data_IF_228840040120
#
_entry.id   IF_228840040120
#
_cell.length_a   1.000
_cell.length_b   1.000
_cell.length_c   1.000
_cell.angle_alpha   90.00
_cell.angle_beta   90.00
_cell.angle_gamma   90.00
#
_symmetry.space_group_name_H-M   'P 1'
#
loop_
_entity.id
_entity.type
_entity.pdbx_description
1 polymer ?
#
# COMPACT_ATOMS: atom_id res chain seq x y z
N UNK A 1 -33.13 44.98 43.77
CA UNK A 1 -32.28 45.36 42.74
C UNK A 1 -30.69 45.37 42.80
N UNK A 2 -30.45 44.91 41.85
CA UNK A 2 -29.09 44.89 40.85
C UNK A 2 -27.82 44.74 41.93
N UNK A 3 -26.46 44.28 41.40
CA UNK A 3 -26.23 43.65 40.46
C UNK A 3 -25.09 42.48 40.24
N UNK A 4 -25.09 41.77 39.57
CA UNK A 4 -24.50 39.92 39.25
C UNK A 4 -22.95 41.32 38.89
N UNK A 5 -21.78 41.07 39.68
CA UNK A 5 -20.70 41.08 39.31
C UNK A 5 -20.27 40.56 38.05
N UNK A 6 -19.88 41.25 36.94
CA UNK A 6 -19.34 40.05 36.05
C UNK A 6 -17.80 39.88 36.28
N UNK A 7 -17.57 38.64 36.26
CA UNK A 7 -16.53 38.51 36.24
C UNK A 7 -16.12 37.89 34.75
N UNK A 8 -14.71 39.00 34.82
CA UNK A 8 -13.70 39.07 33.53
C UNK A 8 -12.83 38.18 34.02
N UNK A 9 -12.44 36.48 33.83
CA UNK A 9 -11.18 36.25 33.11
C UNK A 9 -11.12 35.20 32.22
N UNK A 10 -10.20 36.15 31.35
CA UNK A 10 -10.09 35.11 30.03
C UNK A 10 -9.76 33.99 29.69
N UNK A 11 -10.34 32.62 28.65
CA UNK A 11 -9.96 32.05 28.01
C UNK A 11 -10.41 31.82 26.69
N UNK A 12 -9.71 31.94 25.80
CA UNK A 12 -9.96 31.77 24.35
C UNK A 12 -9.73 30.44 23.94
N UNK A 13 -10.51 29.30 23.89
CA UNK A 13 -10.64 28.17 23.35
C UNK A 13 -10.94 28.15 21.90
N UNK A 14 -10.10 28.88 21.36
CA UNK A 14 -10.17 28.41 19.49
C UNK A 14 -9.08 27.54 19.63
N UNK A 15 -9.82 25.93 19.86
CA UNK A 15 -8.58 24.70 18.90
C UNK A 15 -9.77 24.07 18.30
N UNK A 16 -10.04 24.64 16.91
CA UNK A 16 -9.62 23.79 16.22
C UNK A 16 -9.85 21.99 16.03
N UNK A 17 -11.18 21.66 15.93
CA UNK A 17 -11.56 20.68 15.32
C UNK A 17 -10.54 20.00 14.56
N UNK A 18 -9.23 19.37 14.79
CA UNK A 18 -8.71 18.72 13.69
C UNK A 18 -9.65 17.60 12.55
N UNK A 19 -10.07 17.79 11.28
CA UNK A 19 -10.41 16.99 10.36
C UNK A 19 -10.02 15.84 10.84
N UNK A 20 -10.88 15.01 11.41
CA UNK A 20 -10.62 13.58 11.20
C UNK A 20 -10.20 13.43 10.21
N UNK A 21 -8.87 13.33 9.48
CA UNK A 21 -8.07 12.82 8.67
C UNK A 21 -8.48 11.60 8.89
N UNK A 22 -8.71 10.63 8.09
CA UNK A 22 -8.78 9.25 8.53
C UNK A 22 -7.09 8.87 8.34
N UNK A 23 -6.32 8.59 9.57
CA UNK A 23 -5.05 8.37 9.66
C UNK A 23 -5.13 7.07 9.27
N UNK A 24 -4.36 6.59 8.50
CA UNK A 24 -4.15 5.98 7.76
C UNK A 24 -3.60 4.94 8.87
N UNK A 25 -3.94 3.55 9.30
CA UNK A 25 -3.18 3.22 10.80
C UNK A 25 -1.87 2.87 10.62
N UNK A 26 -0.92 3.35 11.73
CA UNK A 26 0.13 3.34 12.14
C UNK A 26 0.60 1.49 11.67
N UNK A 27 1.52 2.15 10.53
CA UNK A 27 1.96 1.34 9.85
C UNK A 27 2.67 -0.02 11.33
N UNK A 28 2.25 -1.67 11.01
CA UNK A 28 2.90 -2.53 11.91
C UNK A 28 4.38 -2.58 11.55
N UNK A 29 5.33 -2.01 12.58
CA UNK A 29 7.02 -2.56 12.45
C UNK A 29 7.24 -3.85 11.85
N UNK A 30 6.79 -4.76 12.37
CA UNK A 30 6.81 -5.95 11.70
C UNK A 30 6.79 -6.33 10.43
N UNK A 31 5.58 -6.03 9.79
CA UNK A 31 5.21 -5.97 8.28
C UNK A 31 5.94 -5.14 7.35
N UNK A 32 6.03 -3.42 8.15
CA UNK A 32 7.23 -2.81 7.68
C UNK A 32 8.68 -3.30 7.24
N UNK A 33 9.22 -3.88 8.17
CA UNK A 33 10.64 -4.53 7.95
C UNK A 33 10.41 -5.87 7.53
N UNK A 34 9.14 -7.17 7.57
CA UNK A 34 9.02 -7.50 6.46
C UNK A 34 9.07 -7.36 5.30
N UNK A 35 8.41 -6.56 4.64
CA UNK A 35 8.03 -5.61 3.36
C UNK A 35 9.64 -5.60 2.70
N UNK A 36 10.42 -4.65 3.82
CA UNK A 36 12.20 -4.34 3.34
C UNK A 36 12.97 -5.81 2.82
N UNK A 37 12.64 -6.77 4.12
CA UNK A 37 13.07 -8.11 3.53
C UNK A 37 13.02 -8.51 2.12
N UNK A 38 11.69 -8.79 2.02
CA UNK A 38 11.15 -9.56 0.65
C UNK A 38 11.61 -8.83 -0.41
N UNK A 39 11.94 -7.18 -0.28
CA UNK A 39 12.58 -6.15 -1.44
C UNK A 39 13.72 -6.39 -1.54
N UNK A 40 14.84 -6.63 -0.51
CA UNK A 40 16.16 -6.63 -0.48
C UNK A 40 16.58 -8.16 -0.67
N UNK A 41 15.64 -9.29 -0.42
CA UNK A 41 15.98 -10.92 -1.10
C UNK A 41 16.08 -10.89 -2.52
N UNK A 42 16.93 -11.49 -2.61
CA UNK A 42 17.77 -11.26 -4.31
C UNK A 42 17.10 -12.97 -4.88
N UNK A 43 17.08 -13.80 -4.16
CA UNK A 43 16.27 -15.01 -4.93
C UNK A 43 14.99 -15.24 -4.65
N UNK A 44 14.55 -15.67 -5.63
CA UNK A 44 12.85 -15.51 -5.88
C UNK A 44 12.53 -17.03 -5.02
N UNK A 45 13.40 -17.88 -4.48
CA UNK A 45 13.10 -19.24 -4.30
C UNK A 45 12.93 -18.77 -2.42
N UNK A 46 13.96 -17.95 -2.45
CA UNK A 46 14.10 -17.56 -0.98
C UNK A 46 12.87 -16.98 -0.65
N UNK A 47 12.25 -16.00 -1.23
CA UNK A 47 11.40 -15.01 -1.12
C UNK A 47 10.02 -15.84 -0.80
N UNK A 48 9.72 -16.73 -1.47
CA UNK A 48 8.73 -17.48 -1.42
C UNK A 48 8.42 -18.50 -0.05
N UNK A 49 9.89 -18.77 0.12
CA UNK A 49 10.05 -19.24 1.50
C UNK A 49 10.03 -18.71 2.59
N UNK A 50 10.09 -17.19 2.26
CA UNK A 50 9.74 -16.17 3.59
C UNK A 50 8.28 -16.10 3.54
N UNK A 51 7.46 -15.84 2.74
CA UNK A 51 5.69 -15.82 2.62
C UNK A 51 5.59 -17.09 3.10
N UNK A 52 6.07 -18.49 3.02
CA UNK A 52 5.27 -19.40 3.60
C UNK A 52 5.63 -19.44 5.07
N UNK A 53 6.80 -18.89 4.94
CA UNK A 53 7.36 -19.37 6.79
C UNK A 53 6.76 -18.07 7.85
N UNK A 54 6.20 -16.90 7.32
CA UNK A 54 5.76 -15.66 8.25
C UNK A 54 4.35 -15.02 7.33
N UNK A 55 3.31 -16.50 7.02
CA UNK A 55 2.12 -16.14 6.82
C UNK A 55 1.24 -15.45 7.94
N UNK A 56 2.33 -15.21 9.56
CA UNK A 56 1.23 -14.30 10.45
C UNK A 56 1.50 -12.58 9.67
N UNK A 57 2.40 -12.67 8.81
CA UNK A 57 2.70 -11.41 8.02
C UNK A 57 1.92 -10.50 6.95
N UNK A 58 2.02 -12.25 6.26
CA UNK A 58 1.09 -12.43 4.97
C UNK A 58 -0.53 -11.87 5.27
N UNK A 59 -0.70 -10.66 5.27
CA UNK A 59 -2.07 -9.97 5.02
C UNK A 59 -2.28 -8.64 4.37
N UNK A 60 -3.53 -8.17 4.15
CA UNK A 60 -3.92 -6.62 3.33
C UNK A 60 -2.64 -5.81 3.84
N UNK A 61 -2.34 -5.44 4.99
CA UNK A 61 -1.34 -4.87 5.24
C UNK A 61 0.00 -4.31 4.53
N UNK A 62 0.23 -5.90 4.62
CA UNK A 62 1.98 -6.04 3.87
C UNK A 62 1.49 -5.36 2.42
N UNK A 63 0.76 -6.38 2.09
CA UNK A 63 0.06 -6.05 0.46
C UNK A 63 -0.41 -4.24 0.10
N UNK A 64 -0.49 -3.91 1.18
CA UNK A 64 -1.02 -1.90 0.87
C UNK A 64 0.27 -1.35 0.92
N UNK A 65 1.37 -2.03 1.99
CA UNK A 65 2.85 -1.44 2.20
C UNK A 65 3.74 -1.88 1.00
N UNK A 66 3.59 -2.97 0.30
CA UNK A 66 4.11 -2.78 -0.87
C UNK A 66 4.11 -2.39 -1.73
N UNK A 67 3.07 -2.29 -1.97
CA UNK A 67 1.96 -1.27 -3.27
C UNK A 67 2.62 0.05 -2.60
N UNK A 68 2.74 0.44 -1.50
CA UNK A 68 3.43 2.02 -1.45
C UNK A 68 4.42 2.07 -2.03
N UNK A 69 5.37 1.28 -1.33
CA UNK A 69 6.93 1.28 -1.66
C UNK A 69 6.73 1.32 -2.91
N UNK A 70 6.38 0.49 -4.36
CA UNK A 70 6.50 0.44 -5.27
C UNK A 70 5.91 1.80 -5.97
N UNK A 71 5.26 2.46 -5.30
CA UNK A 71 4.79 3.72 -6.24
C UNK A 71 5.42 4.57 -5.96
N UNK A 72 6.30 4.46 -4.70
CA UNK A 72 7.56 5.68 -4.48
C UNK A 72 8.87 5.65 -4.96
N UNK A 73 8.88 4.09 -5.65
CA UNK A 73 10.14 3.54 -6.83
C UNK A 73 9.04 4.46 -8.23
N UNK A 74 8.24 4.11 -8.16
CA UNK A 74 7.75 4.51 -9.39
C UNK A 74 8.22 5.96 -9.98
N UNK A 75 7.74 7.00 -8.53
CA UNK A 75 7.86 8.47 -8.33
C UNK A 75 9.42 8.58 -8.49
N UNK A 76 10.71 7.65 -8.22
CA UNK A 76 11.70 7.66 -8.14
C UNK A 76 11.95 7.35 -9.76
N UNK A 77 11.45 7.20 -10.06
CA UNK A 77 12.00 6.52 -11.94
C UNK A 77 12.52 5.01 -11.56
N UNK A 78 12.57 4.74 -10.21
CA UNK A 78 12.96 3.36 -10.63
C UNK A 78 12.23 1.96 -10.54
N UNK A 79 12.19 1.55 -12.00
CA UNK A 79 11.08 0.86 -12.59
C UNK A 79 11.55 -0.85 -12.07
N UNK A 80 12.70 -0.87 -11.90
CA UNK A 80 13.16 -2.26 -11.48
C UNK A 80 12.59 -2.79 -9.99
N UNK A 81 12.88 -1.58 -9.04
CA UNK A 81 12.40 -1.96 -7.63
C UNK A 81 11.13 -1.87 -7.82
N UNK A 82 10.27 -0.85 -8.25
CA UNK A 82 8.64 -0.54 -8.88
C UNK A 82 7.98 -2.14 -8.83
N UNK A 83 8.54 -2.41 -10.13
CA UNK A 83 8.14 -3.96 -10.96
C UNK A 83 8.36 -4.82 -9.74
N UNK A 84 9.74 -5.12 -8.65
CA UNK A 84 9.77 -6.62 -7.66
C UNK A 84 8.45 -5.67 -6.51
N UNK A 85 8.29 -4.60 -6.51
CA UNK A 85 7.49 -4.10 -4.84
C UNK A 85 5.89 -4.65 -5.42
N UNK A 86 5.52 -4.41 -6.74
CA UNK A 86 4.27 -4.83 -7.23
C UNK A 86 4.35 -6.28 -7.84
N UNK A 87 5.03 -7.04 -7.98
CA UNK A 87 4.98 -8.51 -7.99
C UNK A 87 4.94 -9.01 -6.73
N UNK A 88 5.76 -8.98 -5.73
CA UNK A 88 5.66 -8.90 -4.57
C UNK A 88 4.14 -8.73 -3.79
N UNK A 89 3.72 -7.45 -3.92
CA UNK A 89 2.18 -7.25 -3.72
C UNK A 89 1.01 -8.38 -3.98
N UNK A 90 1.60 -8.30 -5.05
CA UNK A 90 0.51 -9.44 -6.30
C UNK A 90 0.57 -10.85 -5.49
N UNK A 91 1.66 -11.20 -5.45
CA UNK A 91 1.34 -12.94 -4.73
C UNK A 91 1.09 -12.50 -3.05
N UNK A 92 1.34 -11.73 -2.27
CA UNK A 92 0.79 -11.25 -0.80
C UNK A 92 -0.50 -11.16 -1.57
N UNK A 93 -0.86 -10.56 -2.21
CA UNK A 93 -3.03 -10.39 -2.35
C UNK A 93 -3.14 -11.94 -2.42
N UNK A 94 -2.75 -12.92 -3.82
CA UNK A 94 -3.43 -13.75 -3.57
C UNK A 94 -3.13 -14.84 -2.69
N UNK A 95 -2.03 -15.03 -2.06
CA UNK A 95 -1.87 -15.43 -0.51
C UNK A 95 -3.21 -15.10 0.38
N UNK A 96 -3.42 -13.86 0.34
CA UNK A 96 -3.94 -13.56 1.52
C UNK A 96 -5.56 -13.27 1.12
N UNK A 97 -6.11 -13.80 0.11
CA UNK A 97 -7.27 -13.51 -0.70
C UNK A 97 -7.65 -12.09 -0.68
N UNK A 98 -6.60 -11.13 -0.79
CA UNK A 98 -6.74 -9.52 -0.85
C UNK A 98 -6.75 -9.24 -2.69
N UNK A 99 -8.39 -9.64 -3.01
CA UNK A 99 -9.01 -9.23 -4.19
C UNK A 99 -8.20 -7.49 -4.76
N UNK A 100 -8.43 -7.16 -3.73
CA UNK A 100 -8.00 -5.56 -4.24
C UNK A 100 -6.82 -5.53 -3.97
N UNK A 101 -5.93 -5.70 -3.45
CA UNK A 101 -4.25 -5.50 -3.56
C UNK A 101 -3.73 -6.44 -4.98
N UNK A 102 -4.48 -7.44 -5.33
CA UNK A 102 -4.13 -7.95 -6.79
C UNK A 102 -4.72 -7.25 -7.54
N UNK A 103 -5.91 -6.12 -7.41
CA UNK A 103 -6.03 -5.92 -9.08
C UNK A 103 -5.46 -4.52 -9.21
N UNK A 104 -4.81 -3.99 -7.76
CA UNK A 104 -4.07 -3.04 -7.42
C UNK A 104 -2.39 -2.90 -8.16
N UNK A 105 -2.11 -4.35 -7.93
CA UNK A 105 -0.64 -4.60 -8.30
C UNK A 105 -0.94 -4.70 -9.55
N UNK A 106 -1.73 -5.74 -10.22
CA UNK A 106 -1.67 -6.03 -11.70
C UNK A 106 -1.97 -4.64 -12.61
N UNK A 107 -2.60 -3.63 -12.41
CA UNK A 107 -2.41 -2.42 -12.67
C UNK A 107 -1.53 -1.34 -13.07
N UNK A 108 -0.76 -1.55 -11.70
CA UNK A 108 0.39 -0.73 -11.24
C UNK A 108 1.67 -1.48 -11.87
N UNK A 109 1.73 -3.12 -12.19
CA UNK A 109 2.33 -3.83 -13.17
C UNK A 109 2.54 -3.46 -14.78
N UNK A 110 0.98 -3.41 -15.22
CA UNK A 110 0.92 -2.74 -16.42
C UNK A 110 1.52 -1.18 -16.65
N UNK A 111 1.67 -0.37 -15.74
CA UNK A 111 1.76 0.98 -16.07
C UNK A 111 3.35 1.28 -15.58
N UNK A 112 4.18 0.06 -15.00
CA UNK A 112 5.45 0.04 -14.86
C UNK A 112 5.90 -0.46 -16.09
N UNK A 113 5.11 -1.26 -16.82
CA UNK A 113 5.82 -2.19 -18.17
C UNK A 113 5.49 -1.15 -18.91
N UNK A 114 4.58 -0.18 -19.23
CA UNK A 114 3.86 0.63 -20.71
C UNK A 114 5.02 1.97 -20.19
N UNK A 115 5.69 2.47 -19.22
CA UNK A 115 6.46 3.35 -19.04
C UNK A 115 8.26 2.91 -19.46
N UNK A 116 7.92 2.07 -19.17
CA UNK A 116 9.36 0.91 -19.97
C UNK A 116 9.10 0.80 -21.41
N UNK A 117 8.10 0.89 -22.15
CA UNK A 117 8.27 0.08 -23.78
C UNK A 117 7.74 -0.86 -23.63
N UNK A 118 7.58 -1.63 -22.44
CA UNK A 118 6.89 -2.81 -22.81
C UNK A 118 5.88 -3.62 -23.11
N UNK A 119 5.05 -2.58 -24.09
CA UNK A 119 3.51 -2.45 -24.30
C UNK A 119 2.88 -3.71 -24.27
N UNK A 120 3.02 -4.91 -25.10
CA UNK A 120 2.51 -6.06 -24.58
C UNK A 120 2.29 -6.56 -23.06
N UNK A 121 3.10 -6.82 -22.52
CA UNK A 121 3.17 -7.21 -21.12
C UNK A 121 2.05 -6.34 -20.50
N UNK A 122 2.51 -4.54 -20.66
CA UNK A 122 1.89 -3.93 -19.92
C UNK A 122 -0.01 -4.12 -20.61
N UNK A 123 -0.29 -4.37 -21.86
CA UNK A 123 -1.63 -4.75 -21.81
C UNK A 123 -2.14 -6.36 -21.12
N UNK A 124 -1.25 -7.08 -21.12
CA UNK A 124 -1.84 -8.19 -20.76
C UNK A 124 -1.66 -8.03 -18.81
N UNK A 125 -1.08 -7.30 -18.26
CA UNK A 125 -1.17 -6.55 -16.93
C UNK A 125 -2.97 -6.04 -16.53
N UNK A 126 -3.03 -5.00 -17.55
CA UNK A 126 -3.99 -4.48 -17.56
C UNK A 126 -5.18 -5.07 -17.70
N UNK A 127 -5.24 -5.71 -18.55
CA UNK A 127 -6.68 -7.03 -18.82
C UNK A 127 -6.35 -8.01 -17.49
N UNK A 128 -5.35 -8.20 -17.25
CA UNK A 128 -6.23 -9.06 -15.89
C UNK A 128 -6.55 -8.35 -14.77
N UNK A 129 -5.97 -6.76 -14.52
CA UNK A 129 -6.39 -6.09 -13.56
C UNK A 129 -7.69 -5.58 -13.87
N UNK A 130 -8.46 -5.68 -15.26
CA UNK A 130 -10.02 -5.06 -15.65
C UNK A 130 -10.69 -6.73 -14.93
N UNK A 131 -10.37 -7.64 -15.15
CA UNK A 131 -10.89 -9.04 -14.94
C UNK A 131 -10.99 -9.10 -13.43
N UNK A 132 -10.15 -8.77 -12.62
CA UNK A 132 -9.57 -8.76 -11.14
C UNK A 132 -10.75 -7.37 -10.68
N UNK A 133 -10.87 -6.54 -10.91
CA UNK A 133 -11.63 -5.99 -10.75
C UNK A 133 -13.36 -6.16 -10.86
N UNK A 134 -13.77 -6.86 -11.70
CA UNK A 134 -14.86 -7.14 -12.30
C UNK A 134 -15.17 -8.12 -11.14
N UNK A 135 -14.60 -8.84 -10.69
CA UNK A 135 -14.96 -10.45 -9.21
C UNK A 135 -15.32 -9.24 -7.89
N UNK A 136 -14.40 -8.22 -8.01
CA UNK A 136 -14.84 -7.41 -6.56
C UNK A 136 -16.30 -7.01 -6.09
N UNK A 137 -16.51 -6.66 -7.73
CA UNK A 137 -17.86 -5.71 -7.69
C UNK A 137 -19.31 -7.41 -7.03
#
# INVERSE_FOLDING_TARGET
MRCVFPLILILCLAVFAPTLKAQSPTPNPAVEKFADILLNTQSEEERRGLLVARKDLVNVELGQNLIAQGRKFMGENDFPRAEKAFTVALQVGEIADDKASVALALRSLGSVNGRQGNVKKALNFFERAATAYEVIK
#
